data_IF_537834132208
#
_entry.id   IF_537834132208
#
_cell.length_a   1.000
_cell.length_b   1.000
_cell.length_c   1.000
_cell.angle_alpha   90.00
_cell.angle_beta   90.00
_cell.angle_gamma   90.00
#
_symmetry.space_group_name_H-M   'P 1'
#
loop_
_entity.id
_entity.type
_entity.pdbx_description
1 polymer ?
#
# COMPACT_ATOMS: atom_id res chain seq x y z
N UNK A 1 -1.07 14.80 5.10
CA UNK A 1 -0.96 13.10 5.18
C UNK A 1 -0.38 12.51 3.42
N UNK A 2 0.78 12.89 2.90
CA UNK A 2 0.90 12.43 2.09
C UNK A 2 2.22 11.46 2.39
N UNK A 3 2.49 9.83 2.19
CA UNK A 3 3.15 9.82 0.82
C UNK A 3 2.58 8.14 0.54
N UNK A 4 1.59 7.58 0.44
CA UNK A 4 1.11 6.84 -0.68
C UNK A 4 1.95 6.59 -2.01
N UNK A 5 3.00 6.05 -2.17
CA UNK A 5 4.17 5.88 -3.12
C UNK A 5 3.31 5.38 -4.48
N UNK A 6 2.72 3.69 -3.65
CA UNK A 6 2.39 3.17 -4.54
C UNK A 6 0.91 2.22 -4.07
N UNK A 7 -0.25 2.18 -5.06
CA UNK A 7 -1.40 1.60 -4.95
C UNK A 7 -1.93 0.93 -5.81
N UNK A 8 -1.93 -0.34 -5.34
CA UNK A 8 -1.93 -1.26 -6.22
C UNK A 8 -3.02 -2.71 -5.97
N UNK A 9 -4.10 -2.63 -6.62
CA UNK A 9 -5.15 -3.62 -6.09
C UNK A 9 -4.67 -5.23 -6.61
N UNK A 10 -4.72 -5.88 -5.60
CA UNK A 10 -4.69 -7.10 -5.19
C UNK A 10 -5.90 -8.57 -5.40
N UNK A 11 -7.11 -7.82 -5.89
CA UNK A 11 -8.15 -8.73 -5.99
C UNK A 11 -8.70 -9.07 -7.31
N UNK A 12 -9.16 -10.53 -7.37
CA UNK A 12 -9.75 -11.01 -8.80
C UNK A 12 -10.92 -10.77 -8.62
N UNK A 13 -11.77 -9.73 -7.97
CA UNK A 13 -13.52 -9.16 -8.04
C UNK A 13 -14.32 -10.07 -6.91
N UNK A 14 -13.26 -10.38 -5.41
CA UNK A 14 -14.13 -10.99 -4.39
C UNK A 14 -13.82 -9.77 -3.68
N UNK A 15 -15.39 -9.66 -2.90
CA UNK A 15 -15.64 -8.67 -1.57
C UNK A 15 -15.34 -8.78 -0.46
N UNK A 16 -14.40 -8.27 0.56
CA UNK A 16 -13.68 -6.50 0.44
C UNK A 16 -12.56 -7.40 -0.28
N UNK A 17 -12.96 -6.49 -1.53
CA UNK A 17 -11.72 -6.04 -2.23
C UNK A 17 -10.46 -5.53 -1.42
N UNK A 18 -9.09 -5.80 -2.03
CA UNK A 18 -7.92 -5.77 -1.62
C UNK A 18 -6.85 -4.33 -2.15
N UNK A 19 -6.13 -3.68 -1.37
CA UNK A 19 -5.37 -2.97 -1.89
C UNK A 19 -4.34 -3.00 -1.33
N UNK A 20 -2.89 -3.39 -1.80
CA UNK A 20 -1.65 -2.80 -1.26
C UNK A 20 -1.30 -1.29 -1.39
N UNK A 21 -0.73 -0.98 -0.22
CA UNK A 21 -0.68 0.61 0.10
C UNK A 21 1.16 0.58 0.29
N UNK A 22 2.04 0.82 -0.69
CA UNK A 22 3.53 1.01 -0.34
C UNK A 22 3.50 2.19 0.33
N UNK A 23 4.41 3.16 1.45
CA UNK A 23 4.60 4.49 1.16
C UNK A 23 5.71 4.45 2.73
N UNK A 24 5.81 5.67 2.95
CA UNK A 24 6.43 6.08 4.29
C UNK A 24 5.81 6.69 5.39
N UNK A 25 5.95 5.87 6.62
CA UNK A 25 5.38 6.65 7.99
C UNK A 25 6.27 7.69 8.15
N UNK A 26 5.71 7.80 9.32
CA UNK A 26 5.78 9.45 10.07
C UNK A 26 7.45 9.71 10.38
N UNK A 27 8.23 8.53 10.16
CA UNK A 27 9.43 8.23 10.53
C UNK A 27 10.50 8.34 9.51
N UNK A 28 9.63 7.81 8.00
CA UNK A 28 10.33 7.60 6.95
C UNK A 28 10.72 6.26 6.35
N UNK A 29 10.02 5.44 7.44
CA UNK A 29 10.03 4.22 7.22
C UNK A 29 9.11 3.60 6.23
N UNK A 30 9.37 2.68 5.33
CA UNK A 30 8.96 2.57 4.17
C UNK A 30 8.17 1.17 5.16
N UNK A 31 6.71 1.18 4.55
CA UNK A 31 5.84 -0.01 4.89
C UNK A 31 5.10 -0.03 4.04
N UNK A 32 4.63 -1.37 4.09
CA UNK A 32 3.50 -2.02 3.15
C UNK A 32 2.31 -2.28 4.44
N UNK A 33 1.26 -1.96 3.36
CA UNK A 33 -0.11 -2.10 4.05
C UNK A 33 -1.04 -2.83 3.37
N UNK A 34 -1.61 -3.53 3.61
CA UNK A 34 -3.11 -4.56 3.43
C UNK A 34 -4.35 -3.66 3.56
N UNK A 35 -4.98 -2.91 2.68
CA UNK A 35 -6.38 -2.20 3.23
C UNK A 35 -7.65 -3.28 2.77
N UNK A 36 -8.08 -3.80 3.48
CA UNK A 36 -9.60 -4.00 2.95
C UNK A 36 -10.57 -3.07 2.63
N UNK A 37 -11.35 -3.02 1.28
CA UNK A 37 -11.98 -2.25 1.02
C UNK A 37 -13.21 -2.72 0.99
N UNK A 38 -14.96 -2.11 1.96
CA UNK A 38 -16.01 -3.17 1.54
C UNK A 38 -16.86 -2.62 1.11
N UNK A 39 -18.09 -3.32 0.54
CA UNK A 39 -19.25 -2.48 -0.43
C UNK A 39 -20.00 -1.73 0.41
N UNK A 40 -19.47 -1.44 1.42
CA UNK A 40 -20.74 -0.29 2.12
C UNK A 40 -19.54 0.84 2.43
N UNK A 41 -18.35 1.09 1.95
CA UNK A 41 -17.35 1.80 1.69
C UNK A 41 -16.78 2.17 3.31
N UNK A 42 -16.74 1.22 4.11
CA UNK A 42 -15.62 0.98 4.86
C UNK A 42 -14.41 0.49 4.78
N UNK A 43 -13.59 1.12 5.11
CA UNK A 43 -11.83 0.39 5.46
C UNK A 43 -11.48 0.17 6.51
N UNK A 44 -10.76 -1.01 5.67
CA UNK A 44 -9.84 -1.45 7.24
C UNK A 44 -8.34 -2.11 6.92
N UNK A 45 -7.32 -1.54 7.19
CA UNK A 45 -6.12 -2.46 7.49
C UNK A 45 -5.92 -3.27 8.23
N UNK A 46 -5.36 -4.05 7.68
CA UNK A 46 -5.61 -5.97 8.18
C UNK A 46 -4.02 -6.16 7.88
N UNK A 47 -3.24 -5.41 7.65
CA UNK A 47 -1.87 -5.89 7.59
C UNK A 47 -0.96 -4.38 7.79
N UNK A 48 0.62 -4.55 8.39
CA UNK A 48 1.03 -2.75 8.46
C UNK A 48 2.15 -3.84 8.87
N UNK A 49 3.27 -3.84 7.85
CA UNK A 49 4.97 -4.27 8.79
C UNK A 49 5.85 -3.29 7.72
N UNK A 50 6.96 -3.26 8.07
CA UNK A 50 8.11 -2.93 6.98
C UNK A 50 8.22 -3.03 6.16
N UNK A 51 8.28 -2.14 4.46
CA UNK A 51 8.02 -2.85 3.26
C UNK A 51 9.57 -3.96 2.52
N UNK A 52 8.35 -5.22 2.75
CA UNK A 52 9.33 -6.32 1.87
C UNK A 52 10.67 -5.72 0.37
N UNK A 53 10.88 -6.20 0.86
CA UNK A 53 12.38 -5.85 -0.52
C UNK A 53 11.61 -6.32 -1.76
N UNK A 54 10.53 -7.50 -2.00
CA UNK A 54 9.79 -7.88 -3.54
C UNK A 54 9.23 -6.31 -4.01
N UNK A 55 8.69 -5.22 -2.94
CA UNK A 55 7.72 -4.37 -3.51
C UNK A 55 8.45 -3.28 -4.05
N UNK A 56 10.11 -3.51 -4.09
CA UNK A 56 11.13 -2.50 -4.47
C UNK A 56 11.03 -1.78 -5.56
N UNK A 57 10.75 -2.56 -6.76
CA UNK A 57 10.73 -2.65 -8.01
C UNK A 57 9.36 -1.86 -8.41
N UNK A 58 8.79 -1.81 -7.52
CA UNK A 58 7.52 -1.10 -7.54
C UNK A 58 7.13 0.79 -7.47
N UNK A 59 8.18 0.82 -6.51
CA UNK A 59 8.18 2.36 -5.91
C UNK A 59 9.19 3.09 -7.36
N UNK A 60 8.26 4.31 -7.81
CA UNK A 60 8.98 5.23 -8.07
C UNK A 60 10.66 5.52 -7.78
N UNK A 61 11.07 5.59 -9.55
CA UNK A 61 12.57 5.61 -9.44
C UNK A 61 12.94 7.33 -8.82
N UNK A 62 13.82 7.68 -7.92
CA UNK A 62 14.03 9.11 -7.82
C UNK A 62 14.44 9.55 -9.07
N UNK A 63 13.86 10.78 -8.79
CA UNK A 63 14.38 12.28 -10.41
C UNK A 63 15.65 11.67 -10.53
N UNK A 64 16.12 11.75 -11.31
CA UNK A 64 17.84 11.81 -12.19
C UNK A 64 18.00 13.38 -11.86
N UNK A 65 19.07 13.59 -10.99
CA UNK A 65 19.44 15.07 -10.96
C UNK A 65 20.15 15.60 -12.12
#
# INVERSE_FOLDING_TARGET
MEAALVVADMGDGDSPSRTLILGSDRAGNLLEVIVLHFDDGREMAIHAMPMRTQYRAMLPRPPEK
#
